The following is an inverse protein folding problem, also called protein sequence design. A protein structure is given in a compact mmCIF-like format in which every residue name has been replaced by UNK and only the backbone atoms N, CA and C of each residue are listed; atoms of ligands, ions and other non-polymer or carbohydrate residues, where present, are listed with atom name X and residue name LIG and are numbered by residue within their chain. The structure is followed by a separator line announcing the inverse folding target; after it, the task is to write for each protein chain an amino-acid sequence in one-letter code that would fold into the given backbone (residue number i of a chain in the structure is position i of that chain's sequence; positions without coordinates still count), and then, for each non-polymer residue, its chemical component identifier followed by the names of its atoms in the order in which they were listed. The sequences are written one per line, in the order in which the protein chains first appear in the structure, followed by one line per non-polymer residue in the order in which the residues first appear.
data_IF_323604999960
#
_entry.id   IF_323604999960
#
_cell.length_a   1.000
_cell.length_b   1.000
_cell.length_c   1.000
_cell.angle_alpha   90.00
_cell.angle_beta   90.00
_cell.angle_gamma   90.00
#
_symmetry.space_group_name_H-M   'P 1'
#
loop_
_entity.id
_entity.type
_entity.pdbx_description
1 polymer ?
#
# COMPACT_ATOMS: atom_id res chain seq x y z
N UNK A 1 -13.41 10.11 -6.47
CA UNK A 1 -14.16 10.64 -5.52
C UNK A 1 -14.46 12.12 -6.47
N UNK A 2 -15.23 13.29 -6.18
CA UNK A 2 -15.20 14.37 -7.13
C UNK A 2 -14.20 14.88 -6.03
N UNK A 3 -13.56 15.86 -6.74
CA UNK A 3 -12.80 16.63 -5.75
C UNK A 3 -12.83 18.11 -5.59
N UNK A 4 -14.28 18.60 -5.96
CA UNK A 4 -14.88 19.61 -5.36
C UNK A 4 -15.39 19.20 -4.34
N UNK A 5 -16.59 18.17 -3.91
CA UNK A 5 -17.78 17.96 -3.38
C UNK A 5 -17.15 17.21 -1.96
N UNK A 6 -15.75 16.37 -2.42
CA UNK A 6 -15.26 15.42 -1.19
C UNK A 6 -16.26 14.07 -1.25
N UNK A 7 -17.33 13.90 -2.37
CA UNK A 7 -18.31 12.51 -2.47
C UNK A 7 -17.74 12.22 -3.05
N UNK A 8 -17.68 10.58 -2.17
CA UNK A 8 -16.98 9.60 -3.02
C UNK A 8 -18.49 8.79 -4.38
N UNK A 9 -17.40 8.49 -5.23
CA UNK A 9 -18.37 7.47 -6.40
C UNK A 9 -18.03 6.34 -6.26
N UNK A 10 -17.79 5.42 -5.26
CA UNK A 10 -17.54 4.12 -5.27
C UNK A 10 -17.39 3.50 -3.84
N UNK A 11 -17.85 2.34 -3.21
CA UNK A 11 -17.40 1.99 -2.44
C UNK A 11 -15.66 1.81 -2.49
N UNK A 12 -14.92 1.48 -1.28
CA UNK A 12 -13.57 1.58 -1.42
C UNK A 12 -13.41 0.12 -1.73
N UNK A 13 -12.38 -0.13 -2.81
CA UNK A 13 -12.00 -1.61 -2.73
C UNK A 13 -10.97 -2.29 -2.61
N UNK A 14 -10.81 -2.90 -1.69
CA UNK A 14 -9.59 -3.29 -0.51
C UNK A 14 -8.42 -3.97 -1.54
N UNK A 15 -7.24 -4.19 -0.56
CA UNK A 15 -6.23 -4.78 -1.12
C UNK A 15 -6.37 -6.09 -1.35
N UNK A 16 -7.28 -7.35 -1.03
CA UNK A 16 -7.95 -8.04 -0.62
C UNK A 16 -8.65 -8.90 -2.12
N UNK A 17 -9.21 -7.65 -2.70
CA UNK A 17 -10.07 -7.79 -3.64
C UNK A 17 -9.16 -8.18 -5.17
N UNK A 18 -9.80 -9.31 -5.74
CA UNK A 18 -9.15 -9.91 -6.80
C UNK A 18 -10.12 -9.98 -8.04
N UNK A 19 -10.39 -8.70 -8.31
CA UNK A 19 -11.68 -8.36 -9.21
C UNK A 19 -10.63 -8.21 -10.97
N UNK A 20 -9.45 -7.43 -10.28
CA UNK A 20 -8.51 -6.74 -11.44
C UNK A 20 -7.29 -8.20 -11.76
N UNK A 21 -7.76 -9.40 -11.65
CA UNK A 21 -6.64 -10.46 -11.76
C UNK A 21 -6.24 -10.30 -13.43
N UNK A 22 -7.75 -10.73 -13.98
CA UNK A 22 -7.26 -10.67 -15.61
C UNK A 22 -6.77 -9.56 -15.82
N UNK A 23 -6.95 -8.32 -15.09
CA UNK A 23 -5.69 -7.04 -16.27
C UNK A 23 -4.57 -7.22 -15.71
N UNK A 24 -4.02 -7.65 -14.62
CA UNK A 24 -2.73 -8.10 -14.54
C UNK A 24 -2.34 -8.89 -14.86
N UNK A 25 -2.69 -10.24 -15.36
CA UNK A 25 -2.26 -11.62 -16.15
C UNK A 25 -2.54 -10.82 -17.23
N UNK A 26 -3.29 -10.06 -17.84
CA UNK A 26 -2.83 -9.71 -19.31
C UNK A 26 -1.56 -9.34 -19.20
N UNK A 27 -1.20 -8.03 -18.47
CA UNK A 27 -0.18 -7.32 -18.86
C UNK A 27 0.91 -8.20 -18.44
N UNK A 28 1.37 -9.18 -17.47
CA UNK A 28 2.18 -10.29 -17.43
C UNK A 28 2.27 -10.65 -19.01
N UNK A 29 1.31 -11.34 -19.22
CA UNK A 29 1.51 -11.99 -21.32
C UNK A 29 1.89 -11.07 -22.16
N UNK A 30 1.87 -9.94 -21.71
CA UNK A 30 2.01 -8.93 -22.87
C UNK A 30 3.73 -8.33 -22.29
N UNK A 31 4.71 -9.07 -21.53
CA UNK A 31 5.90 -8.75 -21.25
C UNK A 31 6.04 -7.50 -20.12
N UNK A 32 5.12 -7.01 -19.50
CA UNK A 32 4.87 -5.87 -18.60
C UNK A 32 5.83 -5.81 -17.19
N UNK A 33 5.92 -6.97 -17.03
CA UNK A 33 6.24 -7.60 -15.49
C UNK A 33 7.65 -6.61 -14.58
N UNK A 34 8.89 -7.60 -15.88
CA UNK A 34 9.79 -6.94 -15.59
C UNK A 34 10.36 -5.32 -15.31
N UNK A 35 9.52 -4.53 -16.89
CA UNK A 35 9.51 -2.99 -16.75
C UNK A 35 8.63 -2.86 -15.80
N UNK A 36 7.70 -2.74 -14.99
CA UNK A 36 6.79 -2.73 -13.77
C UNK A 36 8.06 -2.68 -12.19
N UNK A 37 7.97 -4.36 -12.58
CA UNK A 37 9.42 -4.14 -10.90
C UNK A 37 10.42 -3.06 -11.13
N UNK A 38 10.89 -2.74 -12.00
CA UNK A 38 12.46 -2.00 -12.09
C UNK A 38 11.68 -0.65 -12.44
N UNK A 39 10.35 -0.30 -11.73
CA UNK A 39 10.12 1.53 -12.01
C UNK A 39 9.13 1.37 -10.64
N UNK A 40 8.39 0.30 -10.24
CA UNK A 40 7.84 0.31 -8.69
C UNK A 40 7.82 0.08 -7.29
N UNK A 41 8.68 -1.46 -8.00
CA UNK A 41 9.13 -2.32 -6.94
C UNK A 41 8.39 -3.65 -7.03
N UNK A 42 7.58 -3.70 -6.91
CA UNK A 42 5.67 -4.41 -6.82
C UNK A 42 5.83 -5.52 -8.46
N UNK A 43 5.12 -6.10 -8.32
CA UNK A 43 4.69 -7.30 -9.56
C UNK A 43 3.68 -7.33 -9.96
N UNK A 44 3.57 -7.37 -11.19
CA UNK A 44 1.63 -7.28 -11.52
C UNK A 44 1.02 -8.13 -10.72
N UNK A 45 0.28 -7.37 -9.60
CA UNK A 45 -0.56 -7.92 -8.51
C UNK A 45 -1.99 -7.62 -8.59
N UNK A 46 -2.88 -8.06 -8.06
CA UNK A 46 -4.42 -7.57 -8.57
C UNK A 46 -4.39 -7.04 -6.80
N UNK A 47 -3.63 -7.13 -5.80
CA UNK A 47 -3.38 -6.72 -4.13
C UNK A 47 -2.75 -5.07 -4.52
N UNK A 48 -1.98 -4.73 -5.45
CA UNK A 48 -1.83 -3.23 -5.12
C UNK A 48 -3.04 -2.22 -6.16
N UNK A 49 -2.71 -0.79 -5.80
CA UNK A 49 -4.00 0.28 -6.87
C UNK A 49 -4.12 0.38 -7.84
N UNK A 50 -3.12 0.55 -8.69
CA UNK A 50 -3.21 0.65 -9.97
C UNK A 50 -4.06 0.24 -10.94
N UNK A 51 -4.25 -1.15 -10.64
CA UNK A 51 -5.19 -1.96 -11.58
C UNK A 51 -6.59 -1.62 -11.18
N UNK A 52 -7.12 -1.36 -9.85
CA UNK A 52 -8.13 -1.06 -8.91
C UNK A 52 -8.72 0.26 -9.66
N UNK A 53 -7.63 1.25 -9.83
CA UNK A 53 -7.94 2.92 -9.90
C UNK A 53 -8.30 2.61 -11.97
N UNK A 54 -7.97 2.13 -12.22
CA UNK A 54 -8.19 2.00 -13.93
C UNK A 54 -9.76 1.62 -13.66
N UNK A 55 -9.82 0.14 -13.04
CA UNK A 55 -11.31 -0.24 -12.84
C UNK A 55 -12.10 0.66 -12.64
N UNK A 56 -12.18 1.43 -11.43
CA UNK A 56 -12.91 1.85 -11.23
C UNK A 56 -13.08 3.47 -12.41
N UNK A 57 -12.11 3.74 -13.55
CA UNK A 57 -12.35 4.62 -14.32
C UNK A 57 -13.08 4.15 -15.10
N UNK A 58 -12.92 2.55 -15.88
CA UNK A 58 -13.17 2.12 -16.37
C UNK A 58 -15.17 1.55 -16.36
N UNK A 59 -15.28 1.46 -15.39
CA UNK A 59 -16.53 0.28 -14.77
C UNK A 59 -17.98 1.54 -13.97
N UNK A 60 -16.93 2.87 -13.25
CA UNK A 60 -18.07 3.50 -12.46
C UNK A 60 -18.51 4.84 -13.53
N UNK A 61 -19.56 4.70 -13.64
CA UNK A 61 -19.78 5.88 -15.32
C UNK A 61 -19.97 7.24 -14.59
N UNK A 62 -19.98 7.55 -13.36
CA UNK A 62 -19.77 8.85 -12.77
C UNK A 62 -18.44 9.33 -13.03
N UNK A 63 -17.18 8.15 -12.85
CA UNK A 63 -15.72 8.87 -13.03
C UNK A 63 -15.36 9.30 -14.51
N UNK A 64 -15.82 8.89 -15.11
CA UNK A 64 -15.52 9.75 -16.88
C UNK A 64 -16.29 10.32 -17.16
N UNK A 65 -17.53 11.34 -16.40
CA UNK A 65 -18.13 12.42 -16.25
C UNK A 65 -16.94 13.52 -14.99
N UNK A 66 -16.58 12.94 -14.14
CA UNK A 66 -15.86 13.71 -13.55
C UNK A 66 -14.43 14.16 -14.21
N UNK A 67 -14.06 12.71 -14.94
CA UNK A 67 -12.75 13.24 -15.20
C UNK A 67 -12.42 14.02 -16.46
N UNK A 68 -13.73 14.07 -17.20
CA UNK A 68 -13.76 15.34 -18.50
C UNK A 68 -14.21 16.59 -17.93
N UNK A 69 -14.21 16.43 -16.53
CA UNK A 69 -14.76 17.94 -15.46
C UNK A 69 -13.67 18.21 -15.27
N UNK A 70 -12.35 17.68 -15.54
CA UNK A 70 -11.05 18.27 -14.27
C UNK A 70 -11.46 17.88 -12.76
N UNK A 71 -12.39 17.04 -12.51
CA UNK A 71 -13.09 16.90 -11.31
C UNK A 71 -12.82 15.60 -10.39
N UNK A 72 -12.24 14.76 -11.18
CA UNK A 72 -12.05 13.23 -10.94
C UNK A 72 -10.99 13.50 -9.88
N UNK A 73 -10.73 12.46 -8.90
CA UNK A 73 -9.39 12.04 -7.77
C UNK A 73 -9.74 10.79 -7.89
N UNK A 74 -8.86 9.76 -8.18
CA UNK A 74 -8.48 8.78 -7.77
C UNK A 74 -6.88 8.62 -6.74
N UNK A 75 -7.37 7.76 -5.70
CA UNK A 75 -6.08 7.25 -4.70
C UNK A 75 -6.52 6.37 -3.59
N UNK A 76 -5.71 6.70 -2.71
CA UNK A 76 -5.69 5.76 -1.40
C UNK A 76 -6.21 6.31 -0.43
N UNK A 77 -6.78 5.35 0.20
CA UNK A 77 -7.77 5.69 1.65
C UNK A 77 -7.15 7.47 2.47
N UNK A 78 -5.60 7.28 2.57
CA UNK A 78 -5.27 8.45 3.00
C UNK A 78 -5.25 9.88 2.15
N UNK A 79 -5.37 9.62 0.88
CA UNK A 79 -5.47 11.02 0.43
C UNK A 79 -7.14 11.05 0.63
N UNK A 80 -7.92 10.35 0.26
CA UNK A 80 -9.90 10.69 0.64
C UNK A 80 -9.63 11.39 1.95
N UNK A 81 -8.93 10.76 3.18
CA UNK A 81 -9.14 11.52 4.11
C UNK A 81 -8.43 13.01 4.39
N UNK A 82 -7.01 12.76 3.93
CA UNK A 82 -6.26 14.21 3.58
C UNK A 82 -7.42 15.07 3.29
N UNK A 83 -8.10 14.82 2.16
CA UNK A 83 -8.89 15.87 1.49
C UNK A 83 -9.87 16.48 2.16
N UNK A 84 -10.60 15.29 2.60
CA UNK A 84 -12.09 15.39 3.47
C UNK A 84 -11.51 16.32 5.38
N UNK A 85 -10.70 16.01 5.68
CA UNK A 85 -10.55 15.98 6.94
C UNK A 85 -9.31 17.42 6.88
N UNK A 86 -8.72 17.81 6.05
CA UNK A 86 -7.70 19.37 6.21
C UNK A 86 -8.04 20.13 4.91
N UNK A 87 -8.99 19.52 3.57
CA UNK A 87 -8.84 20.14 2.15
C UNK A 87 -7.86 19.75 1.43
N UNK A 88 -6.80 19.09 1.67
CA UNK A 88 -5.24 19.37 0.56
C UNK A 88 -5.66 17.74 -0.19
N UNK A 89 -5.55 17.86 -1.14
CA UNK A 89 -5.60 16.40 -1.93
C UNK A 89 -4.32 15.79 -2.16
N UNK A 90 -3.53 15.35 -1.30
CA UNK A 90 -2.30 14.75 -0.89
C UNK A 90 -2.33 13.35 -0.40
N UNK A 91 -0.99 12.94 -0.89
CA UNK A 91 -1.07 11.63 -0.28
C UNK A 91 0.98 11.16 0.32
N UNK A 92 1.19 10.24 1.19
CA UNK A 92 3.05 10.26 1.74
C UNK A 92 3.46 9.12 0.55
N UNK A 93 4.84 9.85 0.91
CA UNK A 93 5.46 8.74 0.16
C UNK A 93 5.33 7.33 0.32
N UNK A 94 5.02 7.01 1.39
CA UNK A 94 5.17 5.54 1.86
C UNK A 94 3.87 4.82 1.07
N UNK A 95 2.65 5.54 1.45
CA UNK A 95 1.24 4.94 0.59
C UNK A 95 1.71 4.94 -0.77
N UNK A 96 2.04 6.00 -1.64
CA UNK A 96 2.17 6.18 -2.63
C UNK A 96 2.75 5.25 -3.17
N UNK A 97 3.80 4.34 -2.59
CA UNK A 97 4.92 3.23 -3.04
C UNK A 97 4.66 2.05 -2.90
N UNK A 98 3.10 1.75 -2.84
CA UNK A 98 1.94 0.86 -2.46
C UNK A 98 1.42 0.35 -4.04
N UNK A 99 1.14 1.42 -4.74
CA UNK A 99 0.65 1.90 -5.62
C UNK A 99 0.69 0.93 -7.02
N UNK A 100 1.83 0.95 -7.40
CA UNK A 100 2.57 0.31 -8.83
C UNK A 100 2.14 1.71 -9.47
N UNK A 101 1.84 2.94 -9.30
CA UNK A 101 2.35 3.96 -9.91
C UNK A 101 3.23 5.27 -10.03
N UNK A 102 4.03 4.87 -8.71
CA UNK A 102 5.30 5.48 -8.33
C UNK A 102 6.16 4.90 -8.77
N UNK A 103 7.38 5.59 -9.11
CA UNK A 103 8.58 5.26 -9.15
C UNK A 103 9.64 4.90 -7.92
N UNK A 104 10.30 4.17 -7.54
CA UNK A 104 10.63 3.98 -6.22
C UNK A 104 11.58 4.97 -6.43
N UNK A 105 12.75 5.32 -7.58
CA UNK A 105 13.69 5.71 -7.34
C UNK A 105 13.86 7.92 -6.90
N UNK A 106 12.83 7.71 -8.33
CA UNK A 106 12.30 9.45 -8.25
C UNK A 106 11.15 9.79 -7.04
N UNK A 107 10.58 8.88 -6.63
CA UNK A 107 9.48 9.00 -5.33
C UNK A 107 8.60 9.91 -6.15
N UNK A 108 7.96 10.19 -7.47
CA UNK A 108 7.18 10.85 -8.29
C UNK A 108 6.41 9.71 -8.71
N UNK A 109 4.95 10.03 -9.16
CA UNK A 109 4.48 9.24 -9.90
C UNK A 109 5.32 9.08 -11.44
N UNK A 110 5.02 7.85 -11.90
CA UNK A 110 5.69 7.14 -13.03
C UNK A 110 4.70 7.25 -14.47
N UNK A 111 4.98 8.10 -15.65
CA UNK A 111 4.11 8.85 -16.41
C UNK A 111 4.03 7.23 -17.42
N UNK A 112 5.17 6.09 -17.12
CA UNK A 112 5.38 4.63 -18.07
C UNK A 112 3.97 4.18 -17.54
N UNK A 113 4.48 3.97 -16.02
CA UNK A 113 3.17 3.43 -15.20
C UNK A 113 1.84 3.82 -15.45
N UNK A 114 1.48 5.24 -14.91
CA UNK A 114 0.29 5.47 -14.98
C UNK A 114 -0.02 5.05 -16.82
N UNK A 115 0.39 5.39 -17.61
CA UNK A 115 -0.16 4.98 -19.15
C UNK A 115 -0.30 3.74 -19.38
N UNK A 116 0.41 3.05 -18.52
CA UNK A 116 0.32 1.47 -18.78
C UNK A 116 -0.97 1.01 -18.12
N UNK A 117 -1.02 1.71 -17.07
CA UNK A 117 -2.27 0.91 -16.27
C UNK A 117 -3.85 1.91 -16.67
N UNK A 118 -3.44 2.89 -17.28
CA UNK A 118 -5.04 3.93 -18.01
C UNK A 118 -4.94 4.61 -16.80
N UNK A 119 -4.68 5.49 -15.69
CA UNK A 119 -4.54 6.26 -14.85
C UNK A 119 -3.82 7.59 -15.34
N UNK A 120 -4.58 8.67 -15.44
CA UNK A 120 -4.28 9.86 -15.97
C UNK A 120 -3.67 10.74 -14.68
N UNK A 121 -2.41 11.03 -14.79
CA UNK A 121 -1.50 11.43 -13.58
C UNK A 121 -2.47 12.78 -13.01
N UNK A 122 -3.43 13.85 -13.37
CA UNK A 122 -3.98 14.62 -13.10
C UNK A 122 -4.95 14.50 -11.90
N UNK A 123 -5.46 12.84 -12.20
CA UNK A 123 -6.57 12.57 -11.02
C UNK A 123 -5.52 12.07 -9.72
N UNK A 124 -4.52 12.10 -9.65
CA UNK A 124 -3.64 11.58 -8.52
C UNK A 124 -3.19 12.48 -7.67
N UNK A 125 -3.04 12.35 -6.41
CA UNK A 125 -2.87 13.23 -5.70
C UNK A 125 -1.10 13.90 -5.37
N UNK A 126 -0.99 14.88 -4.63
CA UNK A 126 0.29 15.57 -4.83
C UNK A 126 0.99 14.40 -3.75
N UNK A 127 2.22 13.99 -3.70
CA UNK A 127 2.84 12.96 -3.25
C UNK A 127 4.21 13.80 -2.25
N UNK A 128 3.93 13.70 -0.58
CA UNK A 128 4.35 14.48 0.53
C UNK A 128 4.96 13.56 0.85
N UNK A 129 6.36 14.19 1.76
CA UNK A 129 7.51 13.36 2.78
C UNK A 129 6.35 12.58 3.92
N UNK A 130 6.55 12.00 4.14
CA UNK A 130 6.00 10.82 5.40
C UNK A 130 5.79 12.05 6.95
N UNK A 131 6.57 12.94 6.48
CA UNK A 131 6.52 14.21 7.60
C UNK A 131 6.84 15.50 7.26
N UNK A 132 5.42 15.78 6.57
CA UNK A 132 5.54 16.91 6.03
C UNK A 132 4.33 17.80 6.90
N UNK A 133 3.80 19.22 5.88
CA UNK A 133 2.46 20.11 6.20
C UNK A 133 1.81 19.65 5.04
N UNK A 134 1.02 18.66 5.69
CA UNK A 134 -0.19 18.08 5.55
C UNK A 134 -1.63 19.21 5.73
N UNK A 135 -1.86 19.68 6.48
CA UNK A 135 -2.61 20.81 6.61
C UNK A 135 -3.30 20.95 8.21
N UNK A 136 -4.21 21.16 8.50
CA UNK A 136 -4.67 21.79 9.86
C UNK A 136 -6.51 21.43 10.28
N UNK A 137 -6.34 20.01 10.91
CA UNK A 137 -7.70 20.04 11.31
C UNK A 137 -8.32 21.07 12.05
N UNK A 138 -9.13 21.13 11.98
CA UNK A 138 -10.28 22.32 12.96
C UNK A 138 -11.00 21.59 13.75
N UNK A 139 -10.56 21.48 15.08
CA UNK A 139 -11.47 20.73 16.12
C UNK A 139 -11.86 21.65 17.20
N UNK A 140 -13.06 21.65 17.53
CA UNK A 140 -13.54 22.64 18.55
C UNK A 140 -13.07 23.75 18.71
N UNK A 141 -12.58 24.63 17.46
CA UNK A 141 -12.04 25.84 17.77
C UNK A 141 -10.72 26.00 17.42
N UNK A 142 -10.05 24.97 18.02
CA UNK A 142 -8.66 24.58 18.19
C UNK A 142 -8.06 24.35 16.40
N UNK A 143 -6.83 24.95 16.16
CA UNK A 143 -5.98 24.29 14.92
C UNK A 143 -5.78 23.84 15.70
N UNK A 144 -5.28 22.11 14.54
CA UNK A 144 -4.26 20.63 15.17
C UNK A 144 -3.37 20.79 13.74
N UNK A 145 -2.08 20.65 13.36
CA UNK A 145 -1.59 20.76 12.75
C UNK A 145 -1.54 19.07 12.25
N UNK A 146 -1.58 18.67 11.16
CA UNK A 146 -1.51 17.38 10.50
C UNK A 146 0.05 17.18 9.91
N UNK A 147 0.94 16.65 10.79
CA UNK A 147 2.70 16.39 10.25
C UNK A 147 2.88 15.15 9.74
N UNK A 148 2.12 14.12 10.00
CA UNK A 148 2.25 12.70 9.41
C UNK A 148 1.52 11.83 8.85
N UNK A 149 1.77 11.25 7.72
CA UNK A 149 0.61 10.30 7.12
C UNK A 149 1.71 8.94 6.83
N UNK A 150 1.34 7.72 7.41
CA UNK A 150 2.09 6.50 7.29
C UNK A 150 1.40 5.60 6.89
N UNK A 151 1.60 4.71 5.92
CA UNK A 151 1.01 3.22 5.81
C UNK A 151 1.32 2.41 6.93
N UNK A 152 0.34 1.77 7.22
CA UNK A 152 0.60 1.19 8.81
C UNK A 152 1.48 0.10 8.84
N UNK A 153 2.12 -0.80 7.92
CA UNK A 153 3.33 -1.77 8.01
C UNK A 153 4.91 -0.45 8.29
N UNK A 154 4.90 0.43 7.68
CA UNK A 154 6.00 1.28 7.42
C UNK A 154 6.08 2.08 9.11
N UNK A 155 4.58 2.56 9.85
CA UNK A 155 4.40 2.95 10.81
C UNK A 155 4.94 1.75 12.21
N UNK A 156 4.40 1.15 12.00
CA UNK A 156 4.62 -0.20 12.97
C UNK A 156 5.97 -0.70 13.01
N UNK A 157 6.63 -0.42 11.59
CA UNK A 157 7.93 -0.53 11.89
C UNK A 157 8.69 0.74 12.37
N UNK A 158 8.31 2.20 12.33
CA UNK A 158 8.58 2.88 13.35
C UNK A 158 8.46 3.11 14.41
N UNK A 159 7.58 2.73 15.23
CA UNK A 159 6.88 2.71 16.18
C UNK A 159 7.49 1.38 17.28
N UNK A 160 8.20 0.40 16.59
CA UNK A 160 9.30 -0.50 17.09
C UNK A 160 10.32 -0.35 17.58
N UNK A 161 10.96 1.27 16.76
CA UNK A 161 12.19 2.10 17.27
C UNK A 161 13.54 1.17 15.95
N UNK A 162 12.72 0.24 14.71
CA UNK A 162 13.51 0.04 13.84
C UNK A 162 14.37 1.39 13.12
N UNK A 163 15.58 1.86 13.41
CA UNK A 163 16.02 2.65 12.57
C UNK A 163 17.26 2.29 11.42
N UNK A 164 17.87 1.66 11.90
CA UNK A 164 19.50 1.01 11.46
C UNK A 164 19.01 -0.56 10.70
N UNK A 165 19.85 -0.36 9.37
CA UNK A 165 19.80 -0.91 8.50
C UNK A 165 19.83 -2.58 8.89
N UNK A 166 18.84 -3.52 8.34
CA UNK A 166 18.79 -4.91 9.06
C UNK A 166 17.76 -4.70 10.59
N UNK A 167 17.72 -3.72 10.64
CA UNK A 167 16.45 -3.53 11.95
C UNK A 167 15.22 -4.58 11.36
N UNK A 168 14.37 -5.02 11.69
CA UNK A 168 13.40 -6.05 11.29
C UNK A 168 11.73 -6.15 12.57
N UNK A 169 11.01 -6.17 12.09
CA UNK A 169 9.62 -6.11 12.76
C UNK A 169 8.86 -6.76 11.88
N UNK A 170 7.92 -7.62 12.83
CA UNK A 170 7.14 -8.84 12.17
C UNK A 170 5.92 -8.74 12.76
N UNK A 171 5.19 -8.86 11.51
CA UNK A 171 3.40 -7.66 12.46
C UNK A 171 2.62 -9.58 11.99
N UNK A 172 2.11 -9.79 13.10
CA UNK A 172 1.46 -11.48 13.31
C UNK A 172 -0.03 -11.40 13.47
N UNK A 173 -0.45 -11.07 12.45
CA UNK A 173 -2.17 -11.23 12.23
C UNK A 173 -2.92 -11.86 11.61
N UNK A 174 -4.17 -12.01 10.83
CA UNK A 174 -4.26 -12.58 9.93
C UNK A 174 -3.31 -13.26 8.92
N UNK A 175 -2.93 -12.50 8.52
CA UNK A 175 -1.34 -13.09 7.88
C UNK A 175 0.11 -12.08 8.43
N UNK A 176 1.17 -12.49 7.66
CA UNK A 176 2.27 -12.01 8.64
C UNK A 176 2.97 -11.14 7.86
N UNK A 177 3.43 -9.68 7.88
CA UNK A 177 4.76 -8.84 6.91
C UNK A 177 5.55 -8.42 7.66
N UNK A 178 6.61 -8.87 7.70
CA UNK A 178 7.98 -8.76 7.90
C UNK A 178 8.39 -7.41 7.03
N UNK A 179 8.92 -6.49 7.42
CA UNK A 179 9.36 -5.20 6.84
C UNK A 179 11.21 -5.33 7.90
N UNK A 180 12.03 -5.03 6.76
CA UNK A 180 13.42 -4.40 7.57
C UNK A 180 13.66 -3.73 6.65
N UNK A 181 14.56 -2.65 6.95
CA UNK A 181 15.29 -1.49 6.70
C UNK A 181 16.65 -1.96 6.08
N UNK A 182 16.51 -1.00 4.77
CA UNK A 182 17.26 -1.85 3.46
C UNK A 182 18.30 -0.45 3.65
N UNK A 183 18.36 0.65 4.03
CA UNK A 183 19.23 1.87 4.24
C UNK A 183 18.12 2.97 3.14
N UNK A 184 19.43 3.63 2.28
CA UNK A 184 18.99 5.13 1.81
C UNK A 184 18.99 4.41 0.26
N UNK A 185 18.92 3.20 -0.58
CA UNK A 185 18.76 2.96 -1.48
C UNK A 185 17.30 1.67 -1.80
N UNK A 186 16.77 1.87 -2.61
CA UNK A 186 15.62 0.16 -3.22
C UNK A 186 16.56 -0.46 -3.54
N UNK A 187 16.29 -1.74 -3.08
CA UNK A 187 16.71 -3.24 -3.87
C UNK A 187 15.67 -3.97 -4.59
N UNK A 188 16.15 -3.57 -5.82
CA UNK A 188 15.29 -3.58 -6.51
C UNK A 188 15.33 -5.25 -7.63
N UNK A 189 16.39 -5.82 -7.12
CA UNK A 189 17.18 -7.14 -7.79
C UNK A 189 17.25 -8.49 -6.56
N UNK A 190 15.85 -8.13 -5.48
CA UNK A 190 16.17 -9.38 -4.36
C UNK A 190 15.57 -10.16 -5.37
N UNK A 191 16.78 -11.99 -5.32
CA UNK A 191 16.33 -13.33 -5.86
C UNK A 191 15.22 -13.68 -5.05
N UNK A 192 14.75 -13.21 -4.24
CA UNK A 192 13.90 -14.30 -3.08
C UNK A 192 12.76 -13.71 -2.98
N UNK A 193 11.79 -12.61 -3.67
CA UNK A 193 10.62 -12.31 -3.89
C UNK A 193 10.05 -11.08 -2.92
N UNK A 194 11.25 -10.63 -1.66
CA UNK A 194 10.92 -9.40 -1.16
C UNK A 194 10.80 -7.98 -1.92
N UNK A 195 9.35 -7.34 -1.83
CA UNK A 195 9.04 -6.04 -2.04
C UNK A 195 10.15 -4.58 -1.43
N UNK A 196 10.64 -4.40 -2.33
CA UNK A 196 11.34 -3.03 -2.00
C UNK A 196 10.10 -1.98 -1.60
N UNK A 197 10.64 -0.70 -0.68
CA UNK A 197 9.11 0.24 -0.30
C UNK A 197 10.20 1.02 0.32
N UNK A 198 9.16 2.36 0.16
CA UNK A 198 10.04 3.04 1.09
C UNK A 198 9.25 3.22 2.26
N UNK A 199 10.50 3.14 3.09
CA UNK A 199 9.71 3.10 4.67
C UNK A 199 9.57 4.26 4.76
N UNK A 200 10.26 5.53 5.20
CA UNK A 200 9.77 6.67 5.15
C UNK A 200 10.82 7.76 4.55
N UNK A 201 10.30 9.53 4.35
CA UNK A 201 10.66 10.27 3.92
C UNK A 201 10.44 11.47 5.50
N UNK A 202 12.01 11.82 5.88
CA UNK A 202 10.88 13.12 7.12
C UNK A 202 11.48 14.43 6.71
N UNK A 203 10.85 15.37 6.06
CA UNK A 203 10.41 16.85 5.74
C UNK A 203 11.53 16.26 4.43
N UNK A 204 12.77 17.18 4.15
CA UNK A 204 13.74 17.25 3.17
C UNK A 204 15.00 16.19 3.78
N UNK A 205 15.08 15.23 4.20
CA UNK A 205 15.57 14.00 4.43
C UNK A 205 16.07 13.48 3.94
N UNK A 206 17.27 12.59 3.22
CA UNK A 206 16.65 11.09 2.44
C UNK A 206 16.18 10.54 3.19
N UNK A 207 15.33 9.70 2.03
CA UNK A 207 14.57 8.96 1.74
C UNK A 207 15.09 7.39 2.66
N UNK A 208 14.30 6.91 3.17
CA UNK A 208 14.82 5.34 4.32
C UNK A 208 13.84 4.26 3.15
N UNK A 209 14.62 3.15 2.84
CA UNK A 209 14.11 1.94 1.88
C UNK A 209 13.42 0.82 3.26
N UNK A 210 13.10 0.19 2.46
CA UNK A 210 12.55 -1.02 3.15
C UNK A 210 12.62 -2.67 2.38
N UNK A 211 12.91 -3.66 3.02
CA UNK A 211 11.85 -4.75 2.10
C UNK A 211 10.71 -5.60 2.79
N UNK A 212 9.69 -5.44 2.17
CA UNK A 212 8.49 -5.79 2.55
C UNK A 212 8.24 -7.58 1.75
N UNK A 213 8.21 -8.16 2.88
CA UNK A 213 8.10 -9.82 2.93
C UNK A 213 6.31 -10.10 3.57
N UNK A 214 5.24 -10.15 2.75
CA UNK A 214 3.90 -10.37 2.89
C UNK A 214 3.76 -12.07 2.92
N UNK A 215 3.39 -12.47 3.99
CA UNK A 215 2.69 -14.03 3.99
C UNK A 215 0.83 -13.75 4.39
N UNK A 216 0.21 -13.97 3.30
CA UNK A 216 -1.06 -13.67 2.81
C UNK A 216 -1.99 -14.72 4.32
N UNK A 217 -1.81 -15.66 4.96
CA UNK A 217 -1.74 -16.29 5.59
C UNK A 217 -0.85 -16.68 6.85
N UNK A 218 -1.55 -16.44 8.02
CA UNK A 218 -1.29 -16.24 9.38
C UNK A 218 -1.99 -16.80 10.33
N UNK A 219 -2.56 -16.08 11.26
CA UNK A 219 -3.79 -16.77 11.67
C UNK A 219 -5.06 -17.20 11.22
N UNK A 220 -5.14 -16.78 10.03
CA UNK A 220 -6.17 -17.30 9.25
C UNK A 220 -6.15 -18.72 8.62
N UNK A 221 -4.79 -19.07 8.69
CA UNK A 221 -4.65 -20.86 8.41
C UNK A 221 -5.23 -21.14 10.04
N UNK A 222 -5.10 -20.64 11.31
CA UNK A 222 -5.60 -21.20 12.32
C UNK A 222 -7.10 -21.37 12.47
N UNK A 223 -7.21 -19.99 12.36
CA UNK A 223 -8.58 -20.04 12.42
C UNK A 223 -9.80 -20.85 11.41
N UNK A 224 -8.80 -20.97 10.19
CA UNK A 224 -9.57 -22.20 9.07
C UNK A 224 -9.40 -23.63 9.58
N UNK A 225 -8.27 -23.77 10.52
CA UNK A 225 -8.11 -25.47 11.00
C UNK A 225 -9.46 -25.60 12.13
N UNK A 226 -9.27 -24.04 12.96
CA UNK A 226 -10.20 -24.49 14.32
C UNK A 226 -11.76 -24.47 13.54
N UNK A 227 -12.26 -24.05 12.23
CA UNK A 227 -13.76 -24.05 11.90
C UNK A 227 -13.69 -25.38 10.93
N UNK A 228 -12.75 -26.33 10.70
CA UNK A 228 -12.98 -27.57 10.43
C UNK A 228 -13.19 -28.65 11.63
N UNK A 229 -12.97 -27.63 13.05
CA UNK A 229 -13.07 -29.05 14.20
C UNK A 229 -11.88 -29.51 14.13
N UNK A 230 -10.65 -29.13 14.12
CA UNK A 230 -9.55 -29.69 14.46
C UNK A 230 -8.90 -29.14 15.86
N UNK A 231 -9.62 -28.08 16.55
CA UNK A 231 -8.99 -27.87 17.75
C UNK A 231 -10.67 -27.07 18.31
N UNK A 232 -10.53 -26.99 19.74
CA UNK A 232 -11.84 -25.82 19.93
C UNK A 232 -11.63 -24.78 20.40
N UNK A 233 -10.07 -24.85 21.04
CA UNK A 233 -9.89 -23.59 21.64
C UNK A 233 -8.29 -23.37 21.76
N UNK A 234 -7.46 -22.14 20.85
CA UNK A 234 -6.07 -21.96 20.74
C UNK A 234 -5.14 -22.70 21.25
N UNK A 235 -5.45 -22.80 23.12
CA UNK A 235 -4.58 -23.85 23.89
C UNK A 235 -4.16 -25.24 23.69
N UNK A 236 -5.21 -25.42 23.01
CA UNK A 236 -4.69 -27.13 22.17
C UNK A 236 -3.72 -27.29 21.85
N UNK A 237 -3.27 -26.43 20.46
CA UNK A 237 -2.70 -26.48 19.48
C UNK A 237 -1.05 -25.69 20.03
N UNK A 238 -1.33 -25.30 21.52
CA UNK A 238 0.01 -24.59 21.94
C UNK A 238 1.34 -25.47 22.60
N UNK A 239 0.49 -26.83 22.73
CA UNK A 239 1.28 -28.12 23.29
C UNK A 239 1.61 -29.06 22.51
N UNK A 240 2.55 -30.19 22.41
CA UNK A 240 2.51 -31.43 22.02
C UNK A 240 2.63 -32.41 23.08
N UNK A 241 1.41 -33.05 23.37
CA UNK A 241 1.51 -34.50 23.91
C UNK A 241 2.58 -35.03 23.51
N UNK A 242 3.00 -35.31 22.48
CA UNK A 242 4.33 -36.40 22.06
C UNK A 242 5.04 -35.47 21.53
N UNK A 243 6.31 -36.50 21.41
CA UNK A 243 7.32 -35.17 20.48
C UNK A 243 6.80 -35.19 19.04
N UNK A 244 6.87 -33.97 18.57
CA UNK A 244 6.55 -32.94 17.23
C UNK A 244 6.95 -34.71 16.32
N UNK A 245 6.11 -34.75 14.89
CA UNK A 245 6.44 -35.91 14.25
C UNK A 245 7.38 -35.38 13.19
N UNK A 246 8.17 -34.12 13.17
CA UNK A 246 9.67 -33.99 12.82
C UNK A 246 10.69 -34.27 13.61
N UNK A 247 10.05 -34.77 14.99
CA UNK A 247 11.25 -35.23 15.84
C UNK A 247 11.14 -36.61 15.96
N UNK A 248 10.28 -37.43 14.94
CA UNK A 248 10.31 -39.00 14.61
C UNK A 248 10.76 -39.20 13.39
#
# INVERSE_FOLDING_TARGET
WDRKTGQPISPVIVWQDNRTANVTNKLKKHGHEERVKALSGLPLDPYFSASKLAWILENVPEAKELLSEKRLALGTTDAFFLQNLVGRFVTDVTTASRTSLMNLHTMEWDDELCNLFGVPLDTLPEILATQDEFGELKVKGRKIPLRASVVDQQASLYGHGCRNVGDAKITLGTGAFALVINGDSPEMNDPHGLLPTVAWRLGSEAPIYALDGGVYNAASAVNWARGLGLFSEYKEINTFETPTAIDR
#
